data_IF_245181081471
#
_entry.id   IF_245181081471
#
_cell.length_a   1.000
_cell.length_b   1.000
_cell.length_c   1.000
_cell.angle_alpha   90.00
_cell.angle_beta   90.00
_cell.angle_gamma   90.00
#
_symmetry.space_group_name_H-M   'P 1'
#
loop_
_entity.id
_entity.type
_entity.pdbx_description
1 polymer ?
#
# COMPACT_ATOMS: atom_id res chain seq x y z
N UNK A 1 -11.40 0.94 -17.45
CA UNK A 1 -10.03 0.72 -17.79
C UNK A 1 -9.89 -0.35 -18.81
N UNK A 2 -10.09 -1.49 -19.04
CA UNK A 2 -9.93 -2.59 -19.99
C UNK A 2 -9.69 -1.32 -21.49
N UNK A 3 -10.82 -0.71 -22.19
CA UNK A 3 -10.58 -0.06 -23.54
C UNK A 3 -9.42 0.64 -23.29
N UNK A 4 -9.24 1.72 -22.18
CA UNK A 4 -8.08 2.56 -22.08
C UNK A 4 -6.43 1.69 -22.37
N UNK A 5 -6.84 0.52 -21.43
CA UNK A 5 -5.55 -0.58 -21.50
C UNK A 5 -5.51 -0.67 -23.04
N UNK A 6 -6.54 -1.12 -24.05
CA UNK A 6 -6.36 -1.51 -25.28
C UNK A 6 -6.20 -0.62 -26.14
N UNK A 7 -6.93 0.53 -25.88
CA UNK A 7 -5.68 1.68 -27.00
C UNK A 7 -4.64 2.01 -26.72
N UNK A 8 -4.02 2.09 -24.96
CA UNK A 8 -2.63 2.50 -25.32
C UNK A 8 -1.85 1.24 -25.56
N UNK A 9 -2.42 0.05 -25.78
CA UNK A 9 -1.46 -0.71 -26.33
C UNK A 9 -1.16 -1.06 -27.72
N UNK A 10 -1.89 -0.01 -28.33
CA UNK A 10 -1.60 0.04 -29.65
C UNK A 10 -0.69 1.21 -29.97
N UNK A 11 -0.54 1.98 -29.04
CA UNK A 11 0.74 3.23 -29.22
C UNK A 11 2.13 2.60 -28.37
N UNK A 12 2.12 1.82 -26.97
CA UNK A 12 3.26 0.86 -26.84
C UNK A 12 2.68 -0.38 -26.06
N UNK A 13 3.39 -1.43 -26.43
CA UNK A 13 3.07 -2.40 -25.53
C UNK A 13 3.01 -2.84 -24.25
N UNK A 14 4.04 -1.93 -23.80
CA UNK A 14 4.41 -2.12 -22.48
C UNK A 14 4.15 -1.18 -21.56
N UNK A 15 2.85 0.00 -21.63
CA UNK A 15 2.35 0.90 -20.68
C UNK A 15 2.19 0.46 -19.73
N UNK A 16 2.58 0.61 -18.35
CA UNK A 16 2.64 0.45 -17.24
C UNK A 16 0.76 1.36 -16.84
N UNK A 17 -0.47 0.43 -16.68
CA UNK A 17 -1.38 1.23 -15.84
C UNK A 17 -1.55 0.70 -14.71
N UNK A 18 -1.62 2.10 -13.52
CA UNK A 18 -1.78 1.42 -12.39
C UNK A 18 -2.95 2.75 -11.78
N UNK A 19 -3.47 2.61 -10.33
CA UNK A 19 -4.20 3.40 -9.99
C UNK A 19 -4.86 3.03 -8.37
N UNK A 20 -5.39 3.51 -7.59
CA UNK A 20 -5.33 3.49 -6.10
C UNK A 20 -6.51 2.32 -6.10
N UNK A 21 -7.31 1.74 -6.64
CA UNK A 21 -8.14 0.55 -6.54
C UNK A 21 -9.40 0.39 -5.91
N UNK A 22 -9.76 1.84 -4.64
CA UNK A 22 -10.97 1.98 -4.03
C UNK A 22 -12.36 1.89 -4.58
N UNK A 23 -13.12 1.12 -3.94
CA UNK A 23 -14.84 1.46 -4.14
C UNK A 23 -15.32 2.48 -3.92
N UNK A 24 -15.03 3.03 -4.86
CA UNK A 24 -15.67 4.50 -4.98
C UNK A 24 -17.10 4.75 -5.46
N UNK A 25 -17.31 4.05 -6.40
CA UNK A 25 -18.04 3.82 -6.67
C UNK A 25 -19.36 3.61 -6.41
N UNK A 26 -20.90 4.58 -6.34
CA UNK A 26 -21.95 4.51 -5.64
C UNK A 26 -23.46 4.61 -6.74
N UNK A 27 -23.47 4.36 -7.83
CA UNK A 27 -24.25 5.25 -8.79
C UNK A 27 -23.75 4.03 -9.82
N UNK A 28 -25.35 3.68 -10.49
CA UNK A 28 -25.26 2.93 -11.40
C UNK A 28 -25.18 1.08 -11.60
N UNK A 29 -25.28 0.87 -12.70
CA UNK A 29 -24.81 -0.59 -12.99
C UNK A 29 -23.24 -1.08 -13.86
N UNK A 30 -22.60 0.03 -13.57
CA UNK A 30 -20.93 -0.44 -13.34
C UNK A 30 -20.52 -1.30 -12.39
N UNK A 31 -19.79 -1.90 -12.69
CA UNK A 31 -18.77 -2.44 -11.91
C UNK A 31 -17.39 -1.32 -11.31
N UNK A 32 -17.12 -0.82 -10.26
CA UNK A 32 -16.20 -0.35 -10.17
C UNK A 32 -14.48 -1.16 -10.62
N UNK A 33 -13.94 -0.26 -10.66
CA UNK A 33 -12.30 -0.26 -10.58
C UNK A 33 -11.79 -0.42 -9.85
N UNK A 34 -11.89 -1.82 -8.74
CA UNK A 34 -11.83 -1.77 -7.34
C UNK A 34 -10.72 -3.11 -7.53
N UNK A 35 -9.62 -2.72 -6.31
CA UNK A 35 -8.95 -4.10 -5.81
C UNK A 35 -9.61 -5.32 -6.03
N UNK A 36 -11.22 -5.33 -5.31
CA UNK A 36 -11.70 -7.10 -4.93
C UNK A 36 -12.38 -7.21 -6.91
N UNK A 37 -12.23 -6.47 -7.36
CA UNK A 37 -12.92 -6.61 -8.83
C UNK A 37 -11.37 -6.76 -9.88
N UNK A 38 -10.50 -7.11 -9.37
CA UNK A 38 -9.10 -6.79 -10.03
C UNK A 38 -8.57 -8.11 -10.88
N UNK A 39 -9.48 -8.92 -11.14
CA UNK A 39 -9.65 -9.85 -12.29
C UNK A 39 -10.78 -9.50 -13.49
N UNK A 40 -11.21 -8.53 -13.36
CA UNK A 40 -11.78 -7.90 -14.60
C UNK A 40 -10.97 -6.74 -14.99
N UNK A 41 -9.55 -6.40 -14.53
CA UNK A 41 -9.12 -5.26 -14.90
C UNK A 41 -7.51 -6.39 -14.87
N UNK A 42 -7.33 -7.44 -15.56
CA UNK A 42 -5.89 -7.79 -16.01
C UNK A 42 -5.02 -6.65 -16.41
N UNK A 43 -4.48 -7.02 -15.73
CA UNK A 43 -2.71 -6.33 -15.64
C UNK A 43 -3.05 -4.64 -15.79
N UNK A 44 -3.66 -3.91 -14.61
CA UNK A 44 -3.50 -2.92 -14.03
C UNK A 44 -3.34 -3.51 -12.26
N UNK A 45 -2.66 -1.95 -12.43
CA UNK A 45 -1.57 -2.18 -10.92
C UNK A 45 -2.68 -1.56 -10.05
N UNK A 46 -2.77 -2.16 -8.86
CA UNK A 46 -3.64 -1.60 -7.77
C UNK A 46 -3.02 -1.37 -6.36
N UNK A 47 -3.07 -0.02 -5.83
CA UNK A 47 -2.08 -0.10 -4.47
C UNK A 47 -2.35 -1.00 -3.49
N UNK A 48 -1.71 -1.67 -3.09
CA UNK A 48 -1.70 -2.51 -1.79
C UNK A 48 -1.72 -1.95 -0.59
N UNK A 49 -3.21 -1.38 0.20
CA UNK A 49 -3.00 -1.23 1.29
C UNK A 49 -3.09 -2.25 2.64
N UNK A 50 -3.17 -3.39 1.91
CA UNK A 50 -2.36 -4.09 3.13
C UNK A 50 -0.99 -4.34 3.44
N UNK A 51 -0.35 -4.38 2.89
CA UNK A 51 1.39 -3.46 3.27
C UNK A 51 1.58 -2.18 3.37
N UNK A 52 0.78 -1.17 2.54
CA UNK A 52 0.70 0.42 3.48
C UNK A 52 0.35 0.05 4.85
N UNK A 53 -1.42 -0.44 5.10
CA UNK A 53 -1.31 -0.35 6.94
C UNK A 53 -0.85 -1.26 7.62
N UNK A 54 -0.12 -2.32 7.28
CA UNK A 54 0.55 -3.52 7.98
C UNK A 54 1.56 -2.76 8.37
N UNK A 55 2.55 -2.05 7.52
CA UNK A 55 3.70 -1.49 7.64
C UNK A 55 3.66 -0.34 9.22
N UNK A 56 2.58 0.58 8.60
CA UNK A 56 2.77 2.00 9.36
C UNK A 56 1.50 2.43 10.12
N UNK A 57 0.30 1.09 10.15
CA UNK A 57 -0.85 1.06 11.00
C UNK A 57 -1.76 2.14 9.82
N UNK A 58 -2.67 1.94 10.59
CA UNK A 58 -4.26 2.43 9.75
C UNK A 58 -3.47 3.72 9.88
N UNK A 59 -4.37 4.60 8.32
CA UNK A 59 -4.24 5.82 7.76
C UNK A 59 -5.23 6.71 8.44
N UNK A 60 -6.27 6.31 8.84
CA UNK A 60 -7.20 7.26 9.39
C UNK A 60 -7.50 7.38 11.00
N UNK A 61 -6.37 6.66 11.57
CA UNK A 61 -5.71 6.80 13.36
C UNK A 61 -4.24 6.83 12.77
N UNK A 62 -4.08 8.09 13.18
CA UNK A 62 -2.63 8.55 12.97
C UNK A 62 -1.65 8.26 14.04
N UNK A 63 -2.48 7.48 15.28
CA UNK A 63 -1.75 7.34 16.66
C UNK A 63 -2.11 5.63 16.43
N UNK A 64 -2.58 4.70 15.74
CA UNK A 64 -2.31 3.54 15.84
C UNK A 64 -1.21 2.80 15.50
N UNK A 65 -0.35 1.56 16.08
CA UNK A 65 0.63 1.39 15.34
C UNK A 65 0.34 0.32 14.38
N UNK A 66 1.46 0.17 13.38
CA UNK A 66 1.25 -0.83 12.55
C UNK A 66 2.77 -1.90 13.02
N UNK A 67 3.08 -2.53 11.90
CA UNK A 67 3.86 -3.85 12.29
C UNK A 67 5.51 -3.24 12.96
N UNK A 68 5.98 -2.13 12.24
CA UNK A 68 7.01 -2.16 12.48
C UNK A 68 7.13 -1.10 14.39
N UNK A 69 6.18 -0.93 14.40
CA UNK A 69 5.96 -0.43 15.69
C UNK A 69 6.35 -1.34 17.10
N UNK A 70 5.60 -2.46 16.56
CA UNK A 70 5.25 -3.30 18.09
C UNK A 70 4.85 -5.33 17.87
N UNK A 71 5.37 -4.70 16.08
CA UNK A 71 5.70 -6.74 15.57
C UNK A 71 4.02 -6.89 15.68
N UNK A 72 2.51 -5.91 15.54
CA UNK A 72 1.41 -6.89 15.65
C UNK A 72 1.28 -6.38 13.86
N UNK A 73 -0.30 -6.81 13.42
CA UNK A 73 -1.23 -7.03 11.97
C UNK A 73 0.16 -7.96 11.15
N UNK A 74 0.66 -8.98 11.49
CA UNK A 74 1.70 -10.29 10.74
C UNK A 74 1.18 -10.65 9.52
N UNK A 75 -0.08 -11.38 9.72
CA UNK A 75 -1.42 -11.71 8.85
C UNK A 75 -1.42 -10.84 7.53
N UNK A 76 -1.75 -9.95 7.99
CA UNK A 76 -2.02 -8.06 7.06
C UNK A 76 -0.66 -7.95 6.30
N UNK A 77 1.00 -7.98 7.48
CA UNK A 77 2.08 -7.58 6.36
C UNK A 77 2.27 -9.43 5.37
N UNK A 78 2.01 -10.10 5.90
CA UNK A 78 2.33 -11.57 5.12
C UNK A 78 1.58 -11.28 3.48
N UNK A 79 0.35 -11.22 3.72
CA UNK A 79 -0.79 -10.86 2.74
C UNK A 79 -0.07 -9.86 1.81
N UNK A 80 0.62 -8.94 2.32
CA UNK A 80 1.26 -7.70 1.33
C UNK A 80 2.28 -7.94 0.66
N UNK A 81 3.04 -8.88 1.19
CA UNK A 81 4.60 -8.99 1.18
C UNK A 81 4.01 -10.06 -0.50
N UNK A 82 3.09 -11.22 0.11
CA UNK A 82 2.71 -12.00 -1.04
C UNK A 82 2.52 -11.18 -2.54
N UNK A 83 2.07 -9.55 -2.34
CA UNK A 83 1.24 -9.67 -3.03
C UNK A 83 -0.36 -9.24 -3.44
N UNK A 84 -0.59 -9.66 -2.44
CA UNK A 84 -2.15 -9.85 -1.94
C UNK A 84 -2.72 -11.16 -2.97
N UNK A 85 -1.93 -11.73 -3.25
CA UNK A 85 -2.31 -13.23 -3.60
C UNK A 85 -2.61 -14.47 -2.72
N UNK A 86 -3.23 -15.25 -3.47
CA UNK A 86 -3.30 -16.67 -2.54
C UNK A 86 -2.14 -17.19 -2.16
N UNK A 87 -1.99 -17.35 -0.85
CA UNK A 87 -1.11 -18.26 -0.19
C UNK A 87 -0.86 -18.99 1.04
N UNK A 88 -0.47 -20.17 0.95
CA UNK A 88 -0.56 -21.28 1.73
C UNK A 88 0.14 -20.55 3.40
N UNK A 89 1.04 -19.73 3.73
CA UNK A 89 1.15 -19.05 4.85
C UNK A 89 0.66 -18.13 5.33
N UNK A 90 -0.74 -17.33 4.50
CA UNK A 90 -1.03 -16.99 4.98
C UNK A 90 -2.64 -17.42 5.65
N UNK A 91 -3.13 -16.59 7.06
CA UNK A 91 -4.26 -16.61 7.28
C UNK A 91 -5.43 -15.67 6.83
N UNK A 92 -5.65 -15.84 5.43
CA UNK A 92 -6.55 -14.79 5.29
C UNK A 92 -7.52 -14.06 6.45
N UNK A 93 -7.98 -14.96 7.53
CA UNK A 93 -9.27 -14.78 8.67
C UNK A 93 -8.45 -13.40 9.30
N UNK A 94 -7.20 -13.47 9.25
CA UNK A 94 -6.69 -12.34 10.41
C UNK A 94 -5.87 -10.94 9.90
N UNK A 95 -6.32 -11.20 8.07
CA UNK A 95 -6.01 -9.98 7.54
C UNK A 95 -6.59 -9.25 7.73
N UNK A 96 -6.38 -7.95 7.85
CA UNK A 96 -7.14 -6.61 8.25
C UNK A 96 -6.47 -5.31 7.60
N UNK A 97 -6.94 -4.06 7.70
CA UNK A 97 -6.42 -2.54 7.28
C UNK A 97 -6.24 -2.40 6.04
N UNK A 98 -7.31 -3.60 5.79
CA UNK A 98 -7.04 -3.54 3.89
C UNK A 98 -8.89 -3.07 3.46
N UNK A 99 -8.74 -2.66 1.84
CA UNK A 99 -10.22 -1.96 1.41
C UNK A 99 -10.74 -4.03 1.20
N UNK A 100 -9.96 -4.81 1.00
CA UNK A 100 -10.41 -6.13 0.23
C UNK A 100 -9.17 -7.41 0.87
N UNK A 101 -9.91 -7.97 2.11
CA UNK A 101 -8.80 -9.05 2.60
C UNK A 101 -8.62 -10.16 2.46
N UNK A 102 -9.74 -10.34 1.47
CA UNK A 102 -9.53 -11.62 0.42
C UNK A 102 -7.97 -11.91 -0.78
N UNK A 103 -7.87 -12.53 -1.19
CA UNK A 103 -6.48 -12.43 -2.28
C UNK A 103 -7.45 -12.10 -3.57
N UNK A 104 -6.75 -10.42 -3.53
CA UNK A 104 -7.30 -10.25 -4.94
C UNK A 104 -6.31 -10.15 -6.00
N UNK A 105 -5.68 -10.24 -5.78
CA UNK A 105 -4.54 -10.40 -7.05
C UNK A 105 -4.51 -12.29 -7.65
N UNK A 106 -4.38 -12.30 -9.00
CA UNK A 106 -4.00 -13.69 -9.38
C UNK A 106 -2.24 -13.61 -10.16
N UNK A 107 -1.88 -12.24 -10.13
CA UNK A 107 -0.64 -11.84 -10.17
C UNK A 107 0.03 -11.08 -8.97
N UNK A 108 1.14 -11.38 -8.61
CA UNK A 108 1.73 -10.24 -7.75
C UNK A 108 2.39 -8.65 -8.22
N UNK A 109 2.45 -8.96 -9.62
CA UNK A 109 2.61 -7.81 -10.48
C UNK A 109 1.63 -6.65 -10.61
N UNK A 110 0.64 -6.48 -10.55
CA UNK A 110 -0.75 -6.14 -10.41
C UNK A 110 -0.52 -5.26 -8.78
N UNK A 111 0.19 -6.03 -7.96
CA UNK A 111 0.05 -5.57 -6.45
C UNK A 111 1.04 -4.09 -6.24
N UNK A 112 0.35 -2.48 -6.10
CA UNK A 112 1.82 -1.42 -5.99
C UNK A 112 1.55 -1.60 -4.72
N UNK A 113 3.30 -1.26 -3.97
CA UNK A 113 3.50 -1.59 -2.95
C UNK A 113 3.81 0.01 -2.78
N UNK A 114 3.61 0.61 -1.02
CA UNK A 114 4.08 1.45 -0.76
C UNK A 114 3.60 1.94 1.07
N UNK A 115 4.50 2.62 1.41
CA UNK A 115 3.83 3.30 2.45
C UNK A 115 3.17 4.66 3.07
N UNK A 116 3.44 5.41 1.80
CA UNK A 116 3.32 6.58 2.07
C UNK A 116 3.50 7.19 0.61
N UNK A 117 2.13 8.05 -0.06
CA UNK A 117 2.15 8.71 -0.96
C UNK A 117 1.76 10.07 -0.88
N UNK A 118 1.09 10.43 -2.31
CA UNK A 118 0.26 12.19 -2.39
C UNK A 118 -0.57 12.05 -0.51
N UNK A 119 -1.53 11.10 -0.15
CA UNK A 119 -2.11 11.10 0.57
C UNK A 119 -1.70 10.86 2.36
N UNK A 120 -2.37 11.32 2.75
CA UNK A 120 -1.99 10.88 4.92
C UNK A 120 -0.85 11.89 4.79
N UNK A 121 -0.46 11.39 6.03
CA UNK A 121 0.33 11.84 6.76
C UNK A 121 1.67 11.01 5.92
N UNK A 122 3.18 11.43 6.23
CA UNK A 122 4.39 10.62 5.79
C UNK A 122 4.66 9.60 6.78
N UNK A 123 5.45 8.62 6.16
CA UNK A 123 5.98 7.53 7.31
C UNK A 123 6.50 8.27 8.76
N UNK A 124 7.25 9.33 8.05
CA UNK A 124 7.91 9.97 9.30
C UNK A 124 7.14 10.82 10.24
N UNK A 125 6.14 11.42 9.64
CA UNK A 125 5.29 11.92 11.12
C UNK A 125 4.75 10.60 11.24
N UNK A 126 4.06 9.64 11.19
CA UNK A 126 3.39 8.62 12.05
C UNK A 126 4.54 8.17 12.55
N UNK A 127 5.66 8.04 12.72
CA UNK A 127 6.44 7.38 13.41
C UNK A 127 6.57 8.61 14.54
N UNK A 128 6.98 9.36 14.18
CA UNK A 128 6.95 10.69 15.44
C UNK A 128 5.71 10.34 16.29
N UNK A 129 4.71 10.56 15.55
CA UNK A 129 2.96 10.48 16.34
C UNK A 129 2.78 9.59 17.40
N UNK A 130 3.29 8.24 16.74
CA UNK A 130 2.92 6.50 17.24
C UNK A 130 3.96 6.50 18.35
N UNK A 131 5.32 6.78 18.48
CA UNK A 131 6.55 6.99 19.34
C UNK A 131 7.30 8.43 19.46
N UNK A 132 6.64 9.33 20.03
CA UNK A 132 7.40 10.72 20.14
C UNK A 132 8.24 10.65 21.13
N UNK A 133 9.08 11.19 21.00
CA UNK A 133 11.11 11.61 21.44
C UNK A 133 11.68 10.98 21.51
N UNK A 134 11.70 10.19 20.58
CA UNK A 134 12.66 9.26 19.89
C UNK A 134 13.75 10.26 19.26
N UNK A 135 15.23 9.70 19.24
CA UNK A 135 16.53 10.17 18.51
C UNK A 135 16.03 10.04 16.69
N UNK A 136 16.90 10.66 16.24
CA UNK A 136 16.75 10.42 14.76
C UNK A 136 16.95 8.89 14.29
N UNK A 137 18.31 8.55 14.88
CA UNK A 137 18.59 7.43 14.95
C UNK A 137 17.73 6.43 14.50
N UNK A 138 16.62 6.61 15.69
CA UNK A 138 15.70 5.26 15.77
C UNK A 138 15.06 5.34 14.92
N UNK A 139 14.26 6.71 14.15
CA UNK A 139 13.35 7.05 13.48
C UNK A 139 13.64 6.69 11.64
N UNK A 140 15.31 7.03 11.76
CA UNK A 140 15.86 6.68 10.46
C UNK A 140 15.87 4.56 10.26
N UNK A 141 15.74 4.31 11.65
CA UNK A 141 16.31 2.83 11.58
C UNK A 141 14.78 2.05 11.30
N UNK A 142 13.65 2.54 11.68
CA UNK A 142 12.27 2.47 11.24
C UNK A 142 11.90 2.73 9.88
N UNK A 143 12.54 3.92 9.23
CA UNK A 143 12.54 4.32 7.76
C UNK A 143 12.76 3.29 7.34
N UNK A 144 13.86 2.89 7.24
CA UNK A 144 14.35 1.85 6.39
C UNK A 144 13.77 0.26 6.61
N UNK A 145 13.32 0.31 8.01
CA UNK A 145 12.95 -1.15 7.87
C UNK A 145 11.67 -1.44 7.11
N UNK A 146 10.83 0.26 7.01
CA UNK A 146 9.83 0.20 6.45
C UNK A 146 9.50 0.21 4.66
N UNK A 147 11.08 1.01 4.25
CA UNK A 147 11.27 0.97 2.61
C UNK A 147 11.67 -1.22 2.22
N UNK A 148 12.52 -1.16 3.26
CA UNK A 148 12.94 -2.50 2.48
C UNK A 148 11.66 -3.73 2.95
N UNK A 149 10.49 -3.89 3.96
CA UNK A 149 9.55 -4.35 3.70
C UNK A 149 8.52 -4.25 2.38
N UNK A 150 8.21 -3.25 1.76
CA UNK A 150 7.70 -3.13 0.62
C UNK A 150 8.37 -3.18 -0.61
N UNK A 151 9.65 -2.66 -0.53
CA UNK A 151 10.32 -2.60 -1.63
C UNK A 151 11.04 -4.14 -1.68
N UNK A 152 11.35 -4.87 -1.12
CA UNK A 152 11.21 -6.40 -1.18
C UNK A 152 10.06 -7.63 -1.55
N UNK A 153 9.06 -7.11 -1.35
CA UNK A 153 7.75 -7.55 -1.77
C UNK A 153 7.78 -7.49 -3.07
N UNK A 154 6.62 -8.95 -3.12
CA UNK A 154 6.51 -9.01 -4.55
C UNK A 154 5.72 -7.89 -5.08
N UNK A 155 5.71 -7.33 -6.25
CA UNK A 155 4.85 -6.79 -6.94
C UNK A 155 5.73 -5.58 -7.56
N UNK A 156 5.05 -4.24 -7.73
CA UNK A 156 5.32 -3.28 -8.17
C UNK A 156 6.03 -2.15 -7.01
N UNK A 157 7.19 -1.82 -6.52
CA UNK A 157 7.67 -0.73 -5.12
C UNK A 157 7.69 0.58 -5.96
N UNK A 158 6.58 1.10 -5.26
CA UNK A 158 6.76 3.06 -5.40
C UNK A 158 7.78 3.56 -4.19
N UNK A 159 8.91 4.00 -4.43
CA UNK A 159 9.11 5.29 -3.61
C UNK A 159 8.93 6.58 -4.02
N UNK A 160 8.10 7.63 -3.09
CA UNK A 160 7.55 8.32 -2.90
C UNK A 160 9.01 9.32 -2.83
N UNK A 161 9.20 10.77 -3.54
CA UNK A 161 10.27 11.40 -3.50
C UNK A 161 10.56 11.91 -2.18
N UNK A 162 11.63 11.89 -1.32
CA UNK A 162 11.73 12.56 0.16
C UNK A 162 11.48 11.57 0.68
N UNK A 163 10.85 10.48 0.44
CA UNK A 163 10.76 9.25 1.80
C UNK A 163 12.11 8.67 2.04
N UNK A 164 13.38 8.49 1.47
CA UNK A 164 14.17 8.22 1.59
C UNK A 164 15.22 9.42 2.57
N UNK A 165 14.83 10.63 2.61
CA UNK A 165 15.35 11.44 3.80
C UNK A 165 14.64 12.08 4.70
N UNK A 166 13.26 11.19 5.06
CA UNK A 166 12.29 11.53 6.04
C UNK A 166 11.55 12.42 6.25
N UNK A 167 11.12 12.93 4.84
CA UNK A 167 10.04 14.06 4.51
C UNK A 167 9.17 14.27 5.50
N UNK A 168 8.52 15.79 5.86
CA UNK A 168 7.78 15.73 6.57
C UNK A 168 6.33 16.12 5.78
N UNK A 169 5.41 16.06 6.45
CA UNK A 169 4.54 16.87 5.99
C UNK A 169 3.84 18.07 6.57
N UNK A 170 4.63 18.22 8.03
CA UNK A 170 4.16 19.29 8.94
C UNK A 170 4.38 20.82 8.61
N UNK A 171 3.06 21.21 8.21
CA UNK A 171 2.93 22.87 8.03
C UNK A 171 3.06 23.56 9.59
N UNK A 172 3.79 24.57 9.97
CA UNK A 172 3.86 25.57 11.08
C UNK A 172 2.80 25.68 10.90
N UNK A 173 2.56 26.20 12.30
CA UNK A 173 1.34 26.59 12.92
C UNK A 173 1.20 28.25 12.66
N UNK A 174 0.65 28.60 11.86
CA UNK A 174 0.71 30.24 11.51
C UNK A 174 0.15 31.09 12.69
#
# INVERSE_FOLDING_TARGET
>A
MNEIRKELKKIKNDVLIYGEGWDMYRAGKMVAASMCNSKDMPGVGLFNDAIRCGIKGPVFDDFAPGFIHDGSKRETIKFGIVGATEHAQVDNTKVELTACPTAWSDNPWISVNYTEIHDNITLHDKLELVEPGKDNSYYEQMQKMAISLFMLAEGMPILHAGMEFMRTKEVPAD
#
